data_IF_862132493490
#
_entry.id   IF_862132493490
#
_cell.length_a   1.000
_cell.length_b   1.000
_cell.length_c   1.000
_cell.angle_alpha   90.00
_cell.angle_beta   90.00
_cell.angle_gamma   90.00
#
_symmetry.space_group_name_H-M   'P 1'
#
loop_
_entity.id
_entity.type
_entity.pdbx_description
1 polymer ?
#
# COMPACT_ATOMS: atom_id res chain seq x y z
N UNK A 1 23.77 30.29 -71.94
CA UNK A 1 24.67 30.13 -72.59
C UNK A 1 25.05 28.85 -71.95
N UNK A 2 24.58 27.68 -73.22
CA UNK A 2 25.17 26.09 -73.10
C UNK A 2 24.91 25.06 -72.06
N UNK A 3 23.97 24.32 -72.08
CA UNK A 3 23.46 22.99 -73.35
C UNK A 3 24.29 21.81 -72.74
N UNK A 4 23.59 20.99 -72.71
CA UNK A 4 23.68 19.41 -72.72
C UNK A 4 23.54 18.38 -72.00
N UNK A 5 22.57 18.11 -72.17
CA UNK A 5 22.23 16.78 -72.88
C UNK A 5 22.03 15.51 -71.95
N UNK A 6 20.59 14.94 -72.34
CA UNK A 6 20.55 13.52 -71.56
C UNK A 6 21.61 12.33 -72.24
N UNK A 7 21.20 11.42 -71.30
CA UNK A 7 21.24 10.03 -72.45
C UNK A 7 20.75 8.63 -71.10
N UNK A 8 19.76 8.47 -71.31
CA UNK A 8 18.97 7.27 -70.63
C UNK A 8 19.70 5.57 -71.23
N UNK A 9 19.91 4.87 -70.83
CA UNK A 9 19.77 3.70 -71.01
C UNK A 9 19.10 2.26 -70.29
N UNK A 10 17.65 1.81 -71.00
CA UNK A 10 17.29 0.83 -70.27
C UNK A 10 17.63 -0.72 -70.65
N UNK A 11 17.95 -1.73 -69.99
CA UNK A 11 18.41 -2.86 -70.34
C UNK A 11 17.40 -4.14 -69.47
N UNK A 12 16.66 -4.99 -69.96
CA UNK A 12 15.69 -5.90 -68.86
C UNK A 12 16.55 -7.25 -69.11
N UNK A 13 15.58 -7.96 -68.20
CA UNK A 13 15.97 -9.32 -68.10
C UNK A 13 16.90 -9.95 -67.02
N UNK A 14 16.31 -10.63 -66.09
CA UNK A 14 15.94 -12.07 -66.18
C UNK A 14 15.43 -13.04 -65.18
N UNK A 15 14.37 -13.05 -64.81
CA UNK A 15 13.81 -13.71 -63.57
C UNK A 15 14.35 -15.25 -63.72
N UNK A 16 15.42 -15.44 -62.25
CA UNK A 16 15.39 -16.83 -61.98
C UNK A 16 14.30 -17.47 -60.65
N UNK A 17 13.71 -17.86 -60.11
CA UNK A 17 13.06 -18.43 -58.58
C UNK A 17 14.04 -19.36 -58.48
N UNK A 18 14.45 -18.87 -57.26
CA UNK A 18 14.87 -20.33 -56.49
C UNK A 18 14.36 -20.04 -54.80
N UNK A 19 13.62 -21.17 -55.06
CA UNK A 19 12.72 -21.08 -53.32
C UNK A 19 14.04 -21.70 -52.52
N UNK A 20 14.35 -20.98 -51.67
CA UNK A 20 14.89 -21.64 -50.33
C UNK A 20 14.07 -21.69 -49.38
N UNK A 21 13.28 -22.15 -48.64
CA UNK A 21 12.39 -22.48 -47.36
C UNK A 21 13.63 -22.55 -46.57
N UNK A 22 13.80 -21.11 -45.77
CA UNK A 22 14.25 -20.54 -44.55
C UNK A 22 13.21 -20.85 -43.44
N UNK A 23 13.26 -21.94 -42.84
CA UNK A 23 12.85 -22.23 -41.21
C UNK A 23 12.96 -21.45 -40.36
N UNK A 24 11.96 -20.15 -40.40
CA UNK A 24 12.16 -19.23 -39.20
C UNK A 24 11.61 -19.75 -37.86
N UNK A 25 12.66 -20.07 -37.50
CA UNK A 25 12.29 -20.32 -36.04
C UNK A 25 11.61 -19.44 -35.41
N UNK A 26 10.47 -18.91 -34.88
CA UNK A 26 9.57 -18.55 -33.96
C UNK A 26 10.18 -18.60 -32.68
N UNK A 27 10.75 -17.78 -31.95
CA UNK A 27 11.32 -17.60 -30.97
C UNK A 27 10.16 -16.87 -30.27
N UNK A 28 9.20 -18.14 -29.65
CA UNK A 28 8.35 -17.58 -28.69
C UNK A 28 8.91 -16.79 -27.63
N UNK A 29 8.86 -15.50 -27.47
CA UNK A 29 9.33 -14.92 -26.59
C UNK A 29 7.98 -15.20 -24.99
N UNK A 30 8.43 -16.39 -24.39
CA UNK A 30 7.82 -16.90 -22.97
C UNK A 30 7.77 -15.68 -22.21
N UNK A 31 6.95 -14.77 -21.99
CA UNK A 31 6.63 -13.70 -21.78
C UNK A 31 5.69 -14.57 -20.25
N UNK A 32 6.66 -14.76 -19.21
CA UNK A 32 6.52 -15.34 -17.87
C UNK A 32 5.10 -14.41 -17.54
N UNK A 33 3.74 -14.55 -17.96
CA UNK A 33 2.73 -14.00 -16.77
C UNK A 33 2.95 -14.85 -15.77
N UNK A 34 3.79 -14.07 -14.37
CA UNK A 34 3.59 -13.99 -13.30
C UNK A 34 2.02 -14.05 -13.25
N UNK A 35 1.18 -15.52 -12.96
CA UNK A 35 0.44 -15.71 -11.77
C UNK A 35 0.63 -15.37 -10.71
N UNK A 36 -0.09 -13.75 -10.15
CA UNK A 36 0.52 -13.41 -9.06
C UNK A 36 -1.03 -14.20 -8.22
N UNK A 37 -0.57 -15.32 -8.15
CA UNK A 37 -1.71 -16.19 -7.47
C UNK A 37 -1.83 -15.60 -5.87
N UNK A 38 -2.40 -14.24 -5.78
CA UNK A 38 -3.03 -14.05 -4.39
C UNK A 38 -4.01 -14.86 -3.64
N UNK A 39 -4.49 -16.05 -4.34
CA UNK A 39 -6.03 -16.34 -4.07
C UNK A 39 -5.51 -17.86 -3.17
N UNK A 40 -4.60 -17.81 -2.30
CA UNK A 40 -4.64 -18.98 -1.32
C UNK A 40 -5.33 -18.80 0.18
N UNK A 41 -5.98 -17.42 0.58
CA UNK A 41 -5.55 -17.31 1.79
C UNK A 41 -6.97 -16.92 2.45
N UNK A 42 -7.63 -15.73 1.23
CA UNK A 42 -8.71 -14.82 1.82
C UNK A 42 -9.61 -15.37 1.21
N UNK A 43 -10.56 -16.00 2.80
CA UNK A 43 -12.26 -16.24 2.21
C UNK A 43 -12.95 -15.15 2.59
N UNK A 44 -12.59 -14.56 2.34
CA UNK A 44 -13.51 -13.02 2.19
C UNK A 44 -13.08 -12.55 0.51
N UNK A 45 -14.79 -12.49 -0.02
CA UNK A 45 -14.79 -12.24 -1.56
C UNK A 45 -14.31 -10.75 -1.43
N UNK A 46 -13.64 -9.99 -2.28
CA UNK A 46 -13.13 -8.53 -2.37
C UNK A 46 -14.33 -7.67 -2.45
N UNK A 47 -15.43 -8.15 -2.88
CA UNK A 47 -16.33 -7.47 -2.43
C UNK A 47 -16.47 -6.59 -0.91
N UNK A 48 -17.43 -7.77 0.06
CA UNK A 48 -17.00 -7.68 1.28
C UNK A 48 -15.67 -7.06 1.82
N UNK A 49 -14.63 -7.39 1.12
CA UNK A 49 -13.53 -6.58 2.24
C UNK A 49 -13.64 -4.83 1.69
N UNK A 50 -14.40 -4.78 1.33
CA UNK A 50 -14.90 -2.95 0.63
C UNK A 50 -15.90 -2.41 1.39
N UNK A 51 -16.55 -3.03 1.15
CA UNK A 51 -17.85 -2.48 1.87
C UNK A 51 -18.26 -3.04 3.32
N UNK A 52 -17.76 -2.55 4.49
CA UNK A 52 -17.82 -2.85 5.95
C UNK A 52 -19.13 -1.98 6.23
N UNK A 53 -20.24 -2.31 6.38
CA UNK A 53 -21.59 -1.52 7.27
C UNK A 53 -20.73 -1.17 8.85
N UNK A 54 -20.43 -2.35 9.64
CA UNK A 54 -20.16 -2.45 10.91
C UNK A 54 -19.13 -1.04 11.22
N UNK A 55 -18.36 -1.28 10.36
CA UNK A 55 -17.21 -0.13 10.27
C UNK A 55 -17.66 1.10 9.95
N UNK A 56 -18.31 1.38 8.70
CA UNK A 56 -19.52 2.48 8.71
C UNK A 56 -20.13 3.00 10.29
N UNK A 57 -21.08 2.36 10.41
CA UNK A 57 -21.36 2.58 11.90
C UNK A 57 -20.80 2.94 12.81
N UNK A 58 -19.67 2.51 13.12
CA UNK A 58 -18.94 2.42 14.00
C UNK A 58 -18.13 4.58 14.17
N UNK A 59 -17.88 4.67 12.75
CA UNK A 59 -17.54 5.82 11.97
C UNK A 59 -18.94 6.82 12.51
N UNK A 60 -19.76 6.82 12.01
CA UNK A 60 -20.73 7.63 12.11
C UNK A 60 -21.43 7.89 13.50
N UNK A 61 -20.90 7.02 14.75
CA UNK A 61 -20.75 7.12 16.25
C UNK A 61 -19.54 7.93 16.89
N UNK A 62 -18.32 8.50 15.72
CA UNK A 62 -17.65 8.54 16.90
C UNK A 62 -18.01 10.21 16.69
N UNK A 63 -17.45 10.90 18.07
CA UNK A 63 -17.65 12.19 18.51
C UNK A 63 -16.66 13.21 17.92
N UNK A 64 -15.54 12.47 17.24
CA UNK A 64 -14.43 13.20 17.35
C UNK A 64 -14.61 13.96 15.31
N UNK A 65 -13.93 15.29 15.36
CA UNK A 65 -14.10 16.18 14.02
C UNK A 65 -13.39 14.45 12.64
N UNK A 66 -14.06 14.42 12.29
CA UNK A 66 -13.32 13.95 10.68
C UNK A 66 -14.20 14.84 9.98
N UNK A 67 -12.97 14.67 8.60
CA UNK A 67 -13.85 15.59 6.87
C UNK A 67 -12.64 14.61 6.31
N UNK A 68 -12.99 15.04 4.78
CA UNK A 68 -12.20 14.82 3.71
C UNK A 68 -11.21 16.11 3.53
N UNK A 69 -10.27 16.19 3.56
CA UNK A 69 -9.44 17.02 2.87
C UNK A 69 -8.81 17.22 1.13
N UNK A 70 -8.66 17.51 0.43
CA UNK A 70 -8.17 18.01 -0.99
C UNK A 70 -6.53 18.56 -0.60
N UNK A 71 -5.59 17.78 -0.99
CA UNK A 71 -4.21 18.33 -0.65
C UNK A 71 -3.62 18.18 -2.01
N UNK A 72 -3.42 19.48 -2.38
CA UNK A 72 -2.31 20.07 -3.99
C UNK A 72 -1.27 19.88 -3.47
N UNK A 73 -0.52 19.51 -4.82
CA UNK A 73 1.05 19.53 -4.69
C UNK A 73 1.54 19.36 -5.87
N UNK A 74 2.97 19.80 -6.24
CA UNK A 74 3.40 19.50 -7.82
C UNK A 74 4.72 18.44 -7.17
N UNK A 75 4.41 17.85 -8.30
CA UNK A 75 5.28 16.41 -8.12
C UNK A 75 6.26 16.56 -8.44
N UNK A 76 8.06 16.80 -8.28
CA UNK A 76 9.13 17.17 -8.73
C UNK A 76 8.91 16.62 -10.11
N UNK A 77 9.44 17.31 -11.19
CA UNK A 77 9.57 17.43 -12.57
C UNK A 77 8.25 17.41 -13.29
N UNK A 78 6.91 17.10 -12.81
CA UNK A 78 6.17 16.82 -13.18
C UNK A 78 5.20 18.19 -13.75
N UNK A 79 4.67 17.88 -15.31
CA UNK A 79 4.03 19.63 -15.84
C UNK A 79 3.53 20.08 -14.89
N UNK A 80 2.01 19.11 -14.24
CA UNK A 80 0.85 19.59 -13.64
C UNK A 80 0.86 19.55 -12.08
N UNK A 81 -0.02 19.94 -11.70
CA UNK A 81 -0.36 19.50 -10.05
C UNK A 81 -0.80 18.05 -10.10
N UNK A 82 -1.02 17.61 -8.75
CA UNK A 82 -1.76 16.70 -8.37
C UNK A 82 -2.73 16.90 -7.30
N UNK A 83 -3.61 16.56 -7.16
CA UNK A 83 -4.55 16.63 -5.73
C UNK A 83 -5.07 15.11 -5.48
N UNK A 84 -4.47 15.21 -4.02
CA UNK A 84 -4.62 13.60 -3.16
C UNK A 84 -5.63 13.88 -2.45
N UNK A 85 -6.93 13.04 -2.29
CA UNK A 85 -8.02 12.98 -1.29
C UNK A 85 -7.73 12.43 0.00
N UNK A 86 -7.81 12.55 1.19
CA UNK A 86 -7.28 12.11 2.38
C UNK A 86 -8.53 12.17 3.37
N UNK A 87 -8.93 11.57 4.17
CA UNK A 87 -9.24 11.37 5.48
C UNK A 87 -8.91 11.50 6.75
N UNK A 88 -9.15 12.95 7.07
CA UNK A 88 -8.44 13.41 8.71
C UNK A 88 -9.84 13.03 9.60
N UNK A 89 -8.92 12.79 10.80
CA UNK A 89 -9.99 12.84 12.01
C UNK A 89 -8.92 13.59 13.24
N UNK A 90 -9.24 14.03 13.85
CA UNK A 90 -8.73 14.68 15.10
C UNK A 90 -8.88 13.93 16.75
N UNK A 91 -7.90 14.04 17.20
CA UNK A 91 -8.33 13.57 18.27
C UNK A 91 -8.88 14.82 19.41
N UNK A 92 -9.86 14.20 20.32
CA UNK A 92 -10.20 14.71 21.32
C UNK A 92 -9.26 15.29 22.51
N UNK A 93 -7.93 15.67 22.51
CA UNK A 93 -7.27 16.17 23.34
C UNK A 93 -6.79 17.43 23.43
N UNK A 94 -6.37 18.34 24.75
CA UNK A 94 -6.11 19.59 25.10
C UNK A 94 -4.59 19.76 24.35
N UNK A 95 -4.36 20.29 23.50
CA UNK A 95 -3.45 20.84 22.73
C UNK A 95 -2.66 20.07 21.56
N UNK A 96 -1.43 20.38 21.48
CA UNK A 96 -0.66 19.29 19.25
C UNK A 96 -0.75 17.94 20.11
N UNK A 97 -0.96 16.99 19.23
CA UNK A 97 -0.78 15.55 19.27
C UNK A 97 0.27 14.91 18.05
N UNK A 98 0.57 14.52 18.09
CA UNK A 98 1.47 13.67 17.24
C UNK A 98 0.78 13.33 15.78
N UNK A 99 0.97 13.41 14.80
CA UNK A 99 0.08 12.84 13.45
C UNK A 99 0.59 11.41 12.89
N UNK A 100 -0.41 10.56 12.98
CA UNK A 100 -0.18 9.05 12.24
C UNK A 100 -0.85 9.03 10.92
N UNK A 101 0.07 9.03 9.90
CA UNK A 101 -0.25 8.83 8.60
C UNK A 101 -0.59 7.24 7.76
N UNK A 102 -1.78 6.83 7.82
CA UNK A 102 -2.39 5.79 7.60
C UNK A 102 -2.49 5.67 6.02
N UNK A 103 -1.60 4.15 5.48
CA UNK A 103 -1.81 3.40 4.66
C UNK A 103 -2.73 2.40 4.39
N UNK A 104 -3.64 2.36 3.60
CA UNK A 104 -4.67 1.37 3.02
C UNK A 104 -4.16 0.14 2.91
N UNK A 105 -4.62 -0.81 2.69
CA UNK A 105 -4.72 -2.27 1.97
C UNK A 105 -5.07 -2.24 0.81
N UNK A 106 -4.61 -3.21 -0.24
CA UNK A 106 -4.67 -3.36 -1.42
C UNK A 106 -6.13 -3.48 -2.19
N UNK A 107 -7.55 -3.16 -0.91
CA UNK A 107 -8.44 -2.69 -1.45
C UNK A 107 -8.86 -1.13 -1.15
N UNK A 108 -7.92 -0.30 -1.08
CA UNK A 108 -7.77 1.18 -1.14
C UNK A 108 -8.69 1.58 -0.26
N UNK A 109 -9.46 2.97 -0.15
CA UNK A 109 -9.95 3.30 0.55
C UNK A 109 -11.09 2.70 1.37
N UNK A 110 -10.81 2.24 2.06
CA UNK A 110 -12.07 1.27 2.61
C UNK A 110 -12.86 1.68 4.08
N UNK A 111 -13.86 1.51 4.36
CA UNK A 111 -14.63 1.81 5.42
C UNK A 111 -14.17 1.63 6.89
N UNK A 112 -12.87 0.67 6.71
CA UNK A 112 -12.62 0.03 8.15
C UNK A 112 -11.07 0.68 8.01
N UNK A 113 -10.47 1.67 6.59
CA UNK A 113 -9.05 2.43 7.14
C UNK A 113 -9.76 3.71 7.42
N UNK A 114 -10.82 4.37 7.13
CA UNK A 114 -11.54 5.00 7.91
C UNK A 114 -12.06 4.98 9.16
N UNK A 115 -12.73 3.85 9.96
CA UNK A 115 -12.92 3.58 11.06
C UNK A 115 -11.31 3.09 12.18
N UNK A 116 -10.52 2.96 11.09
CA UNK A 116 -9.08 2.49 12.52
C UNK A 116 -8.41 3.55 12.32
N UNK A 117 -9.14 5.06 11.39
CA UNK A 117 -8.27 6.11 11.36
C UNK A 117 -8.89 6.88 12.56
N UNK A 118 -10.03 6.65 12.85
CA UNK A 118 -10.94 7.24 14.07
C UNK A 118 -10.32 6.46 15.16
N UNK A 119 -10.25 5.45 15.43
CA UNK A 119 -9.38 4.25 16.39
C UNK A 119 -8.53 4.96 16.33
N UNK A 120 -7.21 5.76 15.83
CA UNK A 120 -6.24 6.29 16.18
C UNK A 120 -6.20 7.91 16.74
N UNK A 121 -6.86 8.34 16.28
CA UNK A 121 -8.13 9.80 16.83
C UNK A 121 -8.16 9.32 18.45
N UNK A 122 -9.27 8.47 18.46
CA UNK A 122 -9.63 7.93 19.67
C UNK A 122 -7.93 7.92 20.34
N UNK A 123 -7.32 7.51 20.13
CA UNK A 123 -5.82 7.16 20.81
C UNK A 123 -5.48 8.31 21.55
N UNK A 124 -5.34 9.08 20.71
CA UNK A 124 -5.21 10.77 21.12
C UNK A 124 -3.89 11.50 19.87
N UNK A 125 -4.26 10.72 18.65
CA UNK A 125 -3.59 11.17 17.76
C UNK A 125 -3.95 11.97 16.38
N UNK A 126 -3.30 12.70 15.84
CA UNK A 126 -3.96 13.32 15.09
C UNK A 126 -3.50 12.16 13.40
N UNK A 127 -5.22 12.01 12.92
CA UNK A 127 -4.82 10.15 12.16
C UNK A 127 -4.94 10.97 10.73
N UNK A 128 -4.46 10.69 10.17
CA UNK A 128 -4.66 11.06 8.36
C UNK A 128 -4.23 9.69 7.30
N UNK A 129 -5.33 9.60 6.39
CA UNK A 129 -5.06 8.00 5.50
C UNK A 129 -5.78 9.12 4.30
N UNK A 130 -4.26 9.00 3.01
CA UNK A 130 -4.58 9.60 1.52
C UNK A 130 -5.16 7.87 0.72
N UNK A 131 -6.49 8.84 0.13
CA UNK A 131 -6.81 7.53 -1.25
C UNK A 131 -5.74 8.01 -1.98
N UNK A 132 -4.82 7.32 -1.92
CA UNK A 132 -3.71 6.96 -3.33
C UNK A 132 -4.17 6.53 -4.36
N UNK A 133 -5.67 6.69 -4.90
CA UNK A 133 -6.27 5.95 -6.60
C UNK A 133 -6.61 7.99 -6.45
N UNK A 134 -6.31 8.39 -5.36
CA UNK A 134 -6.97 9.86 -6.28
C UNK A 134 -6.70 10.50 -7.92
N UNK A 135 -7.46 10.90 -8.56
CA UNK A 135 -7.54 11.17 -9.49
C UNK A 135 -7.46 10.03 -10.83
N UNK A 136 -7.42 8.74 -10.53
CA UNK A 136 -7.09 7.67 -10.71
C UNK A 136 -8.70 7.45 -11.57
N UNK A 137 -9.63 7.39 -11.07
CA UNK A 137 -10.92 6.48 -10.82
C UNK A 137 -11.52 7.93 -12.10
N UNK A 138 -12.75 7.61 -12.46
CA UNK A 138 -13.74 8.09 -13.45
C UNK A 138 -14.01 9.57 -12.50
N UNK A 139 -14.17 10.59 -13.72
CA UNK A 139 -14.10 12.04 -13.47
C UNK A 139 -13.16 12.96 -12.52
N UNK A 140 -12.06 12.04 -12.53
CA UNK A 140 -10.91 12.71 -11.17
C UNK A 140 -10.94 12.09 -9.61
N UNK A 141 -12.19 11.16 -9.85
CA UNK A 141 -12.10 10.32 -8.50
C UNK A 141 -11.14 9.32 -7.97
N UNK A 142 -10.81 8.82 -6.74
CA UNK A 142 -10.75 7.58 -5.82
C UNK A 142 -10.61 5.93 -6.10
N UNK A 143 -10.84 5.67 -5.32
CA UNK A 143 -11.22 4.29 -4.54
C UNK A 143 -12.14 4.17 -4.97
N UNK A 144 -13.51 5.06 -4.26
CA UNK A 144 -14.57 5.05 -4.93
C UNK A 144 -15.49 5.07 -5.77
N UNK A 145 -14.81 5.61 -6.61
CA UNK A 145 -15.56 5.70 -8.43
C UNK A 145 -14.89 4.44 -9.19
N UNK A 146 -13.49 4.02 -8.83
CA UNK A 146 -12.98 3.21 -9.28
C UNK A 146 -13.95 1.57 -8.87
N UNK A 147 -14.00 1.66 -7.41
CA UNK A 147 -14.94 0.52 -7.02
C UNK A 147 -16.41 0.51 -7.74
N UNK A 148 -16.85 1.39 -7.91
CA UNK A 148 -18.30 2.13 -8.40
C UNK A 148 -18.37 1.32 -9.57
N UNK A 149 -17.56 1.29 -10.31
CA UNK A 149 -17.22 0.72 -12.02
C UNK A 149 -17.26 -0.69 -11.91
N UNK A 150 -15.94 -1.14 -11.36
CA UNK A 150 -16.05 -2.81 -10.97
C UNK A 150 -14.50 -2.51 -9.75
N UNK A 151 -15.34 -3.37 -8.86
CA UNK A 151 -14.70 -3.59 -7.53
C UNK A 151 -13.30 -4.33 -7.65
N UNK A 152 -13.21 -5.06 -8.75
CA UNK A 152 -12.14 -5.73 -9.28
C UNK A 152 -10.82 -4.53 -9.34
N UNK A 153 -11.24 -3.90 -10.20
CA UNK A 153 -10.16 -2.84 -10.79
C UNK A 153 -9.59 -2.36 -9.52
N UNK A 154 -9.80 -1.91 -8.41
CA UNK A 154 -9.36 -1.02 -7.40
C UNK A 154 -7.91 -1.74 -7.43
N UNK A 155 -7.54 -3.08 -7.03
CA UNK A 155 -6.68 -4.06 -6.54
C UNK A 155 -5.26 -3.97 -7.97
N UNK A 156 -6.30 -3.98 -9.13
CA UNK A 156 -5.12 -3.52 -10.02
C UNK A 156 -4.73 -1.89 -10.33
N UNK A 157 -5.10 -0.88 -10.05
CA UNK A 157 -4.87 0.16 -10.11
C UNK A 157 -4.08 0.37 -8.96
N UNK A 158 -3.87 -0.20 -7.68
CA UNK A 158 -3.32 0.37 -6.69
C UNK A 158 -1.83 -0.91 -7.27
N UNK A 159 -2.00 -2.00 -7.98
CA UNK A 159 -0.36 -2.20 -8.50
C UNK A 159 0.18 -1.46 -9.18
N UNK A 160 -0.23 -0.39 -10.16
CA UNK A 160 -0.09 0.02 -11.29
C UNK A 160 0.55 1.21 -10.57
N UNK A 161 0.55 1.98 -9.44
CA UNK A 161 0.72 2.92 -8.56
C UNK A 161 2.33 2.83 -8.71
N UNK A 162 2.95 3.51 -9.55
CA UNK A 162 4.66 4.08 -9.50
C UNK A 162 4.79 4.33 -8.09
N UNK A 163 6.35 3.65 -7.59
CA UNK A 163 6.69 4.11 -6.35
C UNK A 163 7.30 5.68 -5.56
N UNK A 164 7.49 6.07 -6.94
CA UNK A 164 7.49 7.62 -6.97
C UNK A 164 6.51 8.34 -7.02
N UNK A 165 5.48 8.10 -7.11
CA UNK A 165 4.04 8.89 -7.29
C UNK A 165 3.51 8.40 -5.67
N UNK A 166 3.44 7.06 -4.70
CA UNK A 166 3.47 6.87 -3.89
C UNK A 166 4.07 7.79 -2.51
N UNK A 167 5.28 7.62 -3.08
CA UNK A 167 6.15 8.65 -2.13
C UNK A 167 5.98 10.35 -2.23
N UNK A 168 6.22 10.36 -3.17
CA UNK A 168 5.42 12.28 -3.15
C UNK A 168 3.89 12.26 -2.84
N UNK A 169 3.05 11.28 -2.72
CA UNK A 169 1.42 11.34 -2.11
C UNK A 169 1.91 11.54 -0.65
N UNK A 170 2.54 10.14 -0.28
CA UNK A 170 2.61 10.16 0.90
C UNK A 170 3.52 11.68 1.95
N UNK A 171 4.82 12.19 0.98
CA UNK A 171 5.17 13.48 1.23
C UNK A 171 4.16 14.67 1.62
N UNK A 172 3.70 14.86 0.39
CA UNK A 172 2.77 15.87 0.71
C UNK A 172 1.89 15.95 1.77
N UNK A 173 0.98 14.53 2.10
CA UNK A 173 0.15 14.55 3.05
C UNK A 173 0.70 14.73 4.27
N UNK A 174 2.10 14.51 4.96
CA UNK A 174 2.76 14.37 5.47
C UNK A 174 3.00 15.81 5.85
N UNK A 175 3.63 16.34 4.75
CA UNK A 175 3.28 17.57 5.15
C UNK A 175 2.32 18.55 5.66
N UNK A 176 1.58 18.37 4.78
CA UNK A 176 0.30 18.70 5.52
C UNK A 176 -0.37 18.70 6.80
N UNK A 177 -0.22 17.31 7.10
CA UNK A 177 -1.21 17.14 8.46
C UNK A 177 0.35 17.32 9.84
N UNK A 178 1.43 18.01 9.65
CA UNK A 178 2.57 18.31 9.93
C UNK A 178 2.22 20.02 10.42
N UNK A 179 1.34 20.34 9.40
CA UNK A 179 0.91 21.68 9.19
C UNK A 179 -0.33 22.39 9.85
N UNK A 180 -0.98 21.50 10.47
CA UNK A 180 -2.61 21.15 11.05
C UNK A 180 -2.12 22.42 12.28
N UNK A 181 -2.79 23.17 12.81
CA UNK A 181 -3.26 23.67 14.11
C UNK A 181 -2.91 22.60 15.33
N UNK A 182 -4.04 21.38 15.06
CA UNK A 182 -3.96 20.32 15.90
C UNK A 182 -2.61 19.63 16.17
N UNK A 183 -1.47 19.81 14.70
CA UNK A 183 -0.42 18.80 14.93
C UNK A 183 0.92 19.64 15.99
N UNK A 184 1.74 18.71 16.33
CA UNK A 184 3.00 18.78 17.11
C UNK A 184 3.99 18.80 16.20
N UNK A 185 3.54 18.34 14.85
CA UNK A 185 5.20 18.37 14.02
C UNK A 185 5.52 17.07 13.47
N UNK A 186 4.71 16.21 14.81
CA UNK A 186 5.85 14.87 14.48
C UNK A 186 4.70 14.14 13.70
N UNK A 187 5.64 13.03 12.89
CA UNK A 187 4.67 12.38 12.29
C UNK A 187 5.02 10.82 12.53
N UNK A 188 4.26 9.51 12.92
CA UNK A 188 4.87 7.93 12.40
C UNK A 188 3.85 7.63 10.93
N UNK A 189 4.17 6.90 10.21
CA UNK A 189 3.62 5.96 9.65
C UNK A 189 3.33 4.45 9.65
N UNK A 190 1.82 4.01 9.54
CA UNK A 190 1.51 3.05 9.61
C UNK A 190 0.89 2.39 8.17
N UNK A 191 1.11 1.10 7.95
CA UNK A 191 0.07 0.25 6.66
C UNK A 191 -0.02 -0.79 6.56
N UNK A 192 -1.23 -1.32 6.16
CA UNK A 192 -1.18 -2.68 6.28
C UNK A 192 -1.71 -3.28 4.88
N UNK A 193 -1.09 -4.72 5.29
CA UNK A 193 -0.51 -5.81 3.56
C UNK A 193 -0.06 -4.79 3.06
N UNK A 194 -0.76 -4.47 1.77
CA UNK A 194 0.46 -3.83 0.30
C UNK A 194 1.03 -2.08 1.11
N UNK A 195 -0.47 -1.38 1.55
CA UNK A 195 0.13 -0.66 2.83
C UNK A 195 1.29 -0.63 3.78
N UNK A 196 0.84 -2.29 4.51
CA UNK A 196 2.31 -2.50 5.09
C UNK A 196 3.74 -2.76 4.44
N UNK A 197 3.82 -3.19 3.23
CA UNK A 197 5.04 -2.86 2.47
C UNK A 197 5.33 -1.39 2.71
N UNK A 198 3.82 -0.66 2.16
CA UNK A 198 4.48 0.65 1.59
C UNK A 198 4.88 1.64 2.43
N UNK A 199 4.97 1.33 4.29
CA UNK A 199 4.94 2.26 5.38
C UNK A 199 6.57 1.88 5.52
N UNK A 200 6.85 0.68 5.02
CA UNK A 200 8.20 0.04 5.42
C UNK A 200 8.65 0.93 4.68
N UNK A 201 8.70 0.68 3.12
CA UNK A 201 9.80 1.80 1.81
C UNK A 201 9.74 3.07 2.24
N UNK A 202 8.19 3.92 2.81
CA UNK A 202 8.46 5.29 2.86
C UNK A 202 9.35 5.60 4.23
N UNK A 203 9.26 4.36 4.99
CA UNK A 203 11.05 4.86 6.09
C UNK A 203 12.55 4.79 5.56
N UNK A 204 12.24 4.27 4.29
CA UNK A 204 13.48 4.75 3.18
C UNK A 204 13.60 5.95 3.03
N UNK A 205 12.67 6.43 2.64
CA UNK A 205 12.31 7.89 1.65
C UNK A 205 12.40 8.70 2.77
N UNK A 206 11.31 8.74 3.84
CA UNK A 206 11.47 9.75 4.95
C UNK A 206 12.28 9.82 6.69
N UNK A 207 13.13 10.31 6.33
CA UNK A 207 13.91 10.39 7.39
C UNK A 207 13.66 11.49 8.68
N UNK A 208 12.48 11.44 8.38
CA UNK A 208 12.14 12.48 9.75
C UNK A 208 10.78 11.57 10.47
N UNK A 209 10.38 10.57 9.93
CA UNK A 209 9.44 9.46 10.31
C UNK A 209 10.10 9.60 12.45
N UNK A 210 9.19 9.35 13.31
CA UNK A 210 9.25 9.02 14.32
C UNK A 210 9.45 7.36 14.73
N UNK A 211 8.67 6.71 13.79
CA UNK A 211 8.16 5.30 13.46
C UNK A 211 7.80 4.61 12.28
N UNK A 212 7.95 3.83 11.93
CA UNK A 212 7.22 3.37 10.58
C UNK A 212 6.60 1.64 11.56
N UNK A 213 5.37 1.44 11.36
CA UNK A 213 4.51 0.60 11.82
C UNK A 213 4.22 -0.58 11.02
N UNK A 214 4.77 -1.41 10.76
CA UNK A 214 4.32 -2.34 9.62
C UNK A 214 3.35 -3.55 10.24
N UNK A 215 2.13 -3.50 9.43
CA UNK A 215 1.20 -4.52 9.56
C UNK A 215 1.42 -5.81 8.35
N UNK A 216 1.39 -6.76 8.48
CA UNK A 216 1.98 -7.84 7.18
C UNK A 216 2.10 -7.82 6.22
N UNK A 217 3.09 -6.97 5.84
CA UNK A 217 4.01 -6.22 4.67
C UNK A 217 5.33 -6.95 5.10
N UNK A 218 5.61 -6.69 3.67
CA UNK A 218 7.72 -7.09 3.49
C UNK A 218 8.05 -6.08 3.41
N UNK A 219 9.52 -6.14 4.15
CA UNK A 219 10.12 -5.31 3.36
C UNK A 219 10.78 -4.74 2.33
N UNK A 220 11.25 -3.55 1.95
CA UNK A 220 11.62 -3.06 0.34
C UNK A 220 12.33 -4.53 -0.72
N UNK A 221 11.89 -4.90 -1.98
CA UNK A 221 12.57 -6.08 -2.36
C UNK A 221 13.53 -5.36 -3.86
N UNK A 222 14.49 -6.15 -4.76
CA UNK A 222 15.09 -5.64 -5.41
C UNK A 222 13.69 -6.32 -6.53
N UNK A 223 14.11 -5.65 -7.93
CA UNK A 223 12.98 -5.91 -9.14
C UNK A 223 13.00 -7.29 -9.02
N UNK A 224 13.42 -8.43 -8.80
CA UNK A 224 13.60 -9.54 -8.85
C UNK A 224 12.30 -10.43 -7.78
N UNK A 225 11.65 -9.16 -6.95
CA UNK A 225 10.89 -9.42 -6.19
C UNK A 225 11.08 -10.73 -5.06
N UNK A 226 12.07 -10.79 -4.74
CA UNK A 226 13.05 -12.21 -3.99
C UNK A 226 13.90 -11.75 -2.85
N UNK A 227 14.81 -11.15 -3.17
CA UNK A 227 15.99 -10.26 -2.81
C UNK A 227 15.91 -9.21 -2.02
N UNK A 228 16.07 -8.91 -0.92
CA UNK A 228 16.00 -8.02 -0.14
C UNK A 228 16.75 -6.38 -0.59
N UNK A 229 16.29 -5.65 -0.82
CA UNK A 229 16.82 -4.25 -1.18
C UNK A 229 17.47 -3.89 0.07
N UNK A 230 18.77 -3.91 0.31
CA UNK A 230 19.64 -3.47 1.25
C UNK A 230 20.29 -2.02 1.35
N UNK A 231 20.35 -1.51 -0.48
CA UNK A 231 20.60 -0.12 -0.48
C UNK A 231 19.50 0.76 0.22
N UNK A 232 18.37 0.52 -0.05
CA UNK A 232 17.02 0.85 0.55
C UNK A 232 16.96 0.90 1.86
N UNK A 233 17.03 -0.30 2.59
CA UNK A 233 17.22 -0.34 3.92
C UNK A 233 18.11 0.84 4.30
N UNK A 234 19.33 0.73 4.02
CA UNK A 234 20.42 1.50 4.62
C UNK A 234 19.97 3.44 4.38
N UNK A 235 18.78 3.47 3.91
CA UNK A 235 18.65 5.13 3.98
C UNK A 235 17.55 5.12 5.67
N UNK A 236 16.86 4.30 6.12
CA UNK A 236 16.05 4.40 7.47
C UNK A 236 17.09 5.00 8.73
N UNK A 237 16.26 5.30 9.23
CA UNK A 237 16.40 6.27 9.95
C UNK A 237 15.12 6.48 11.32
N UNK A 238 14.41 5.85 11.15
CA UNK A 238 13.42 5.92 11.84
C UNK A 238 13.36 3.84 12.48
N UNK A 239 13.31 3.76 13.84
CA UNK A 239 12.54 2.43 14.19
C UNK A 239 11.55 1.62 13.10
N UNK A 240 11.75 0.73 12.94
CA UNK A 240 11.05 -0.39 12.38
C UNK A 240 10.05 -0.98 13.34
N UNK A 241 8.50 -1.19 13.23
CA UNK A 241 7.91 -1.97 14.12
C UNK A 241 6.98 -2.95 13.23
N UNK A 242 7.11 -4.00 12.95
CA UNK A 242 6.87 -5.45 12.31
C UNK A 242 6.15 -6.18 13.24
N UNK A 243 4.46 -6.17 12.65
CA UNK A 243 3.09 -7.13 13.03
C UNK A 243 2.84 -7.93 12.34
N UNK A 244 3.28 -9.29 12.53
CA UNK A 244 3.04 -10.46 11.56
C UNK A 244 1.94 -11.51 12.05
N UNK A 245 1.31 -12.05 10.75
CA UNK A 245 0.95 -13.27 11.41
C UNK A 245 1.16 -14.70 11.49
N UNK A 246 1.10 -15.56 12.24
CA UNK A 246 1.99 -16.69 11.46
C UNK A 246 1.35 -17.77 10.60
N UNK A 247 0.08 -17.58 10.26
CA UNK A 247 -0.30 -18.23 8.69
C UNK A 247 -0.26 -17.02 7.76
N UNK A 248 0.34 -16.76 7.57
CA UNK A 248 0.93 -15.85 6.15
C UNK A 248 2.12 -16.10 6.05
N UNK A 249 2.00 -17.46 5.57
CA UNK A 249 3.36 -18.25 4.82
C UNK A 249 4.18 -17.09 3.76
N UNK A 250 3.27 -16.29 2.55
CA UNK A 250 3.75 -15.69 1.93
C UNK A 250 5.22 -14.09 2.52
N UNK A 251 4.57 -13.40 3.75
CA UNK A 251 5.67 -12.45 4.26
C UNK A 251 6.00 -13.13 5.28
N UNK A 252 5.78 -14.55 6.16
CA UNK A 252 6.83 -15.06 6.68
C UNK A 252 8.26 -15.60 6.25
N UNK A 253 8.07 -16.06 5.01
CA UNK A 253 9.18 -16.82 4.30
C UNK A 253 10.51 -15.33 4.32
N UNK A 254 9.93 -13.62 4.40
CA UNK A 254 10.76 -12.71 4.05
C UNK A 254 11.41 -12.23 5.23
N UNK A 255 10.89 -12.88 6.24
CA UNK A 255 11.14 -12.44 7.53
C UNK A 255 12.62 -12.24 7.87
N UNK A 256 12.86 -13.84 7.52
CA UNK A 256 14.33 -14.21 8.12
C UNK A 256 15.33 -13.04 7.50
N UNK A 257 15.12 -13.18 5.84
CA UNK A 257 15.96 -12.31 5.20
C UNK A 257 15.98 -10.53 5.65
N UNK A 258 15.11 -9.94 5.55
CA UNK A 258 14.76 -9.13 6.75
C UNK A 258 15.34 -8.93 7.62
N UNK A 259 15.47 -9.37 9.15
CA UNK A 259 15.53 -9.21 10.11
C UNK A 259 17.24 -9.54 10.02
N UNK A 260 17.76 -10.56 9.62
CA UNK A 260 18.75 -10.16 9.26
C UNK A 260 19.86 -8.90 8.12
N UNK A 261 18.83 -8.47 7.08
CA UNK A 261 19.65 -7.42 6.40
C UNK A 261 19.53 -6.20 7.27
N UNK A 262 18.71 -5.72 8.28
CA UNK A 262 18.07 -4.91 9.20
C UNK A 262 19.60 -5.07 10.31
N UNK A 263 19.60 -6.35 11.04
CA UNK A 263 20.59 -6.42 11.78
C UNK A 263 22.22 -5.51 11.29
N UNK A 264 22.48 -6.51 9.92
CA UNK A 264 23.89 -5.91 9.29
C UNK A 264 23.70 -4.00 9.19
N UNK A 265 22.73 -3.77 8.68
CA UNK A 265 22.85 -2.63 8.35
C UNK A 265 22.41 -1.79 9.80
N UNK A 266 22.44 -2.09 10.88
CA UNK A 266 22.85 -1.71 12.18
C UNK A 266 21.29 -0.72 12.19
N UNK A 267 19.95 -1.21 11.71
CA UNK A 267 18.55 -0.51 11.61
C UNK A 267 17.86 -1.36 12.84
N UNK A 268 16.94 -0.12 13.63
CA UNK A 268 15.96 -1.02 14.59
C UNK A 268 14.68 -1.21 13.72
N UNK A 269 15.18 -2.67 14.00
CA UNK A 269 13.85 -3.49 13.60
C UNK A 269 13.34 -4.89 14.66
N UNK A 270 11.97 -4.38 15.32
CA UNK A 270 11.25 -5.16 16.18
C UNK A 270 9.54 -5.79 15.46
N UNK A 271 10.00 -7.17 14.61
CA UNK A 271 8.84 -8.11 14.40
C UNK A 271 8.41 -8.82 15.55
N UNK A 272 7.17 -9.03 15.22
CA UNK A 272 6.63 -10.10 16.17
C UNK A 272 5.19 -10.29 15.57
N UNK A 273 5.34 -11.87 15.38
CA UNK A 273 4.41 -13.01 14.89
C UNK A 273 3.54 -13.66 15.94
N UNK A 274 1.91 -13.17 15.61
CA UNK A 274 1.18 -13.19 16.29
C UNK A 274 0.34 -14.84 16.15
N UNK A 275 0.46 -15.70 16.60
CA UNK A 275 0.25 -16.78 16.32
C UNK A 275 -1.50 -17.37 16.57
N UNK A 276 -1.50 -17.84 15.21
CA UNK A 276 -3.37 -18.91 14.79
C UNK A 276 -3.82 -17.68 13.59
N UNK A 277 -2.78 -16.03 14.02
CA UNK A 277 -3.61 -15.04 12.97
C UNK A 277 -3.28 -15.10 11.51
N UNK A 278 -3.93 -14.97 10.67
CA UNK A 278 -4.39 -15.03 9.31
C UNK A 278 -4.11 -13.48 8.70
N UNK A 279 -3.52 -13.62 7.39
CA UNK A 279 -3.55 -12.23 6.56
C UNK A 279 -4.39 -11.24 6.78
N UNK A 280 -4.38 -10.14 7.09
CA UNK A 280 -5.07 -9.08 7.33
C UNK A 280 -6.06 -9.40 8.82
N UNK A 281 -5.28 -9.67 9.63
CA UNK A 281 -6.08 -9.76 11.23
C UNK A 281 -6.24 -8.73 11.65
N UNK A 282 -5.87 -7.51 11.88
CA UNK A 282 -5.93 -5.94 12.30
C UNK A 282 -7.62 -5.94 11.63
N UNK A 283 -7.96 -6.43 10.45
CA UNK A 283 -9.10 -5.84 9.81
C UNK A 283 -10.19 -6.92 10.09
N UNK A 284 -9.93 -8.18 10.18
CA UNK A 284 -10.87 -9.46 10.68
C UNK A 284 -10.60 -9.81 12.02
N UNK A 285 -10.15 -9.15 12.70
CA UNK A 285 -10.25 -9.19 14.46
C UNK A 285 -10.89 -8.17 14.79
N UNK A 286 -10.86 -6.99 14.29
CA UNK A 286 -11.97 -5.58 14.28
C UNK A 286 -13.09 -5.87 13.87
N UNK A 287 -13.98 -6.90 12.74
CA UNK A 287 -15.09 -7.29 12.42
C UNK A 287 -16.33 -7.61 13.60
N UNK A 288 -17.25 -7.60 13.51
CA UNK A 288 -17.97 -8.92 14.28
C UNK A 288 -17.76 -10.41 13.85
N UNK A 289 -18.05 -11.11 14.77
CA UNK A 289 -18.43 -12.22 15.14
C UNK A 289 -18.84 -12.56 13.97
N UNK A 290 -18.53 -13.67 13.31
CA UNK A 290 -19.07 -14.67 12.62
C UNK A 290 -20.61 -14.85 12.79
N UNK A 291 -21.75 -15.47 12.10
CA UNK A 291 -23.00 -15.52 12.71
C UNK A 291 -23.11 -16.97 13.39
N UNK A 292 -23.98 -17.31 13.85
CA UNK A 292 -23.79 -18.73 14.58
C UNK A 292 -24.25 -20.01 13.73
N UNK A 293 -24.36 -19.88 12.60
CA UNK A 293 -24.20 -20.77 11.32
C UNK A 293 -22.87 -20.96 10.81
N UNK A 294 -22.22 -20.45 11.26
CA UNK A 294 -21.04 -20.46 10.23
C UNK A 294 -19.81 -21.95 11.43
N UNK A 295 -19.12 -21.88 10.40
CA UNK A 295 -18.70 -23.22 11.08
C UNK A 295 -17.52 -23.21 11.90
N UNK A 296 -16.91 -24.33 12.86
CA UNK A 296 -15.76 -24.21 13.57
C UNK A 296 -14.85 -23.69 13.04
N UNK A 297 -14.40 -24.02 12.13
CA UNK A 297 -13.06 -23.01 11.19
C UNK A 297 -13.11 -21.90 11.23
N UNK A 298 -14.50 -20.96 10.88
CA UNK A 298 -14.57 -20.12 10.93
C UNK A 298 -14.42 -18.59 12.14
N UNK A 299 -15.28 -19.61 13.11
CA UNK A 299 -14.55 -19.50 14.38
C UNK A 299 -13.99 -19.57 15.06
N UNK A 300 -13.10 -19.75 14.82
CA UNK A 300 -11.74 -20.62 15.43
C UNK A 300 -10.72 -18.98 14.89
N UNK A 301 -10.57 -19.07 13.16
CA UNK A 301 -10.00 -18.40 12.78
C UNK A 301 -10.51 -16.83 13.16
N UNK A 302 -11.27 -16.81 13.68
CA UNK A 302 -11.75 -15.39 13.54
C UNK A 302 -11.59 -15.03 15.35
N UNK A 303 -11.41 -16.30 16.15
CA UNK A 303 -10.46 -15.99 17.72
C UNK A 303 -9.56 -15.80 17.52
N UNK A 304 -8.99 -16.13 16.97
CA UNK A 304 -7.39 -16.08 16.64
C UNK A 304 -7.02 -14.94 16.05
N UNK A 305 -7.62 -14.62 15.09
CA UNK A 305 -7.73 -13.07 14.57
C UNK A 305 -7.70 -11.95 15.60
N UNK A 306 -9.15 -12.11 16.41
CA UNK A 306 -9.75 -10.98 17.12
C UNK A 306 -7.86 -11.17 18.62
N UNK A 307 -8.00 -12.21 18.77
CA UNK A 307 -6.97 -11.97 19.48
C UNK A 307 -5.64 -11.57 19.34
N UNK A 308 -5.06 -11.32 18.60
CA UNK A 308 -4.08 -10.98 17.84
C UNK A 308 -4.24 -9.52 17.41
N UNK A 309 -5.15 -8.88 17.03
CA UNK A 309 -5.69 -7.84 16.81
C UNK A 309 -5.50 -6.97 18.22
N UNK A 310 -6.21 -7.63 18.82
CA UNK A 310 -6.33 -6.75 20.30
C UNK A 310 -4.79 -6.71 20.76
N UNK A 311 -4.00 -7.67 20.73
CA UNK A 311 -2.67 -7.44 21.36
C UNK A 311 -1.62 -6.41 20.58
N UNK A 312 -1.31 -6.98 19.42
CA UNK A 312 -1.57 -5.96 18.43
C UNK A 312 -1.56 -4.65 18.68
N UNK A 313 -2.90 -4.33 18.59
CA UNK A 313 -3.77 -2.65 19.07
C UNK A 313 -3.07 -2.51 20.44
N UNK A 314 -2.75 -2.86 21.55
CA UNK A 314 -1.95 -2.77 22.95
C UNK A 314 -0.71 -2.31 22.42
N UNK A 315 -0.06 -3.01 21.96
CA UNK A 315 1.79 -3.43 21.65
C UNK A 315 1.93 -1.61 20.68
N UNK A 316 0.94 -1.60 19.85
CA UNK A 316 1.31 0.12 19.00
C UNK A 316 1.04 0.65 19.55
N UNK A 317 -0.25 0.57 20.46
CA UNK A 317 -0.47 2.01 21.34
C UNK A 317 0.58 2.13 22.16
N UNK A 318 1.16 1.11 22.88
CA UNK A 318 2.59 1.29 24.03
C UNK A 318 3.49 1.82 22.94
N UNK A 319 4.05 1.51 21.90
CA UNK A 319 5.19 2.06 21.52
C UNK A 319 4.47 3.87 20.80
N UNK A 320 3.55 3.99 20.41
CA UNK A 320 3.13 5.53 20.24
C UNK A 320 3.06 6.63 21.21
N UNK A 321 2.61 5.49 22.56
CA UNK A 321 3.07 6.69 23.34
C UNK A 321 4.53 6.93 24.02
N UNK A 322 5.34 6.60 23.57
CA UNK A 322 6.84 6.56 23.87
C UNK A 322 7.76 7.70 22.68
N UNK A 323 6.42 8.08 21.95
CA UNK A 323 7.32 8.52 20.73
C UNK A 323 7.07 9.94 20.45
#
# INVERSE_FOLDING_TARGET
MILGEQRQLRSSIVLTVFSLVLLSGCRAGHQVHMDHNHAASETVSGADALVQEWAKQRLAKSPRHQEWVKIKYKPAGAASEREVSAFVVYPEVKGKATAVLVIHEIFGMSDWVQSLTDQLAEAGYVAIAPDLLSGMGPNGGGTAEIRAQDSNAVGKAIRDLSPGQITADLDAVAGYVSSLPASNGKIAVTGFCWGGSQSFRYATNNSKLLAAFVFYGSAPLKEDQKTIDKDELSRIKAPVYGFYASNDARINATLPATIEAMKELNKRYEPVTYQGAGHGFMRAGDAPPPGSEADQKAKDDYGANKKARDEAWMRWKAILSKI
#
